data_IF_810826420426
#
_entry.id   IF_810826420426
#
_cell.length_a   1.000
_cell.length_b   1.000
_cell.length_c   1.000
_cell.angle_alpha   90.00
_cell.angle_beta   90.00
_cell.angle_gamma   90.00
#
_symmetry.space_group_name_H-M   'P 1'
#
loop_
_entity.id
_entity.type
_entity.pdbx_description
1 polymer ?
#
# COMPACT_ATOMS: atom_id res chain seq x y z
N UNK A 1 32.86 -4.12 41.01
CA UNK A 1 32.80 -3.61 39.48
C UNK A 1 31.47 -3.87 39.74
N UNK A 2 30.71 -2.80 39.88
CA UNK A 2 28.86 -3.12 39.62
C UNK A 2 29.21 -2.54 37.91
N UNK A 3 28.30 -3.56 37.13
CA UNK A 3 28.13 -3.05 35.66
C UNK A 3 26.23 -2.97 35.90
N UNK A 4 26.43 -1.49 35.92
CA UNK A 4 24.65 -0.95 35.90
C UNK A 4 24.14 -0.80 34.75
N UNK A 5 22.83 -1.63 34.94
CA UNK A 5 22.37 -1.91 33.52
C UNK A 5 21.53 -0.74 33.65
N UNK A 6 21.72 0.18 32.34
CA UNK A 6 20.50 1.18 32.07
C UNK A 6 19.22 0.77 31.88
N UNK A 7 18.56 1.24 32.59
CA UNK A 7 17.29 0.96 31.69
C UNK A 7 17.00 2.24 30.63
N UNK A 8 16.75 1.39 29.80
CA UNK A 8 16.17 2.09 28.50
C UNK A 8 14.85 2.73 28.67
N UNK A 9 14.65 3.97 29.21
CA UNK A 9 13.73 4.68 29.71
C UNK A 9 12.48 4.78 28.17
N UNK A 10 11.54 4.04 28.03
CA UNK A 10 10.71 4.11 27.22
C UNK A 10 10.04 5.58 26.88
N UNK A 11 10.41 6.36 26.13
CA UNK A 11 10.03 7.39 25.66
C UNK A 11 8.55 7.12 25.30
N UNK A 12 7.77 8.22 25.45
CA UNK A 12 6.44 8.19 25.39
C UNK A 12 6.45 8.32 23.92
N UNK A 13 5.91 7.56 23.11
CA UNK A 13 5.42 7.24 21.53
C UNK A 13 4.41 8.72 21.40
N UNK A 14 5.01 9.11 20.23
CA UNK A 14 4.30 10.84 20.09
C UNK A 14 3.32 10.57 19.09
N UNK A 15 2.94 11.30 18.85
CA UNK A 15 1.60 11.28 17.30
C UNK A 15 2.73 11.22 16.30
N UNK A 16 2.50 10.87 15.12
CA UNK A 16 3.20 10.07 13.82
C UNK A 16 3.55 11.73 13.56
N UNK A 17 4.73 12.08 13.50
CA UNK A 17 5.22 13.47 12.98
C UNK A 17 5.75 12.95 10.98
N UNK A 18 5.30 13.93 10.45
CA UNK A 18 6.01 14.23 8.80
C UNK A 18 7.56 13.64 8.57
N UNK A 19 7.56 12.21 7.74
CA UNK A 19 8.81 11.57 7.92
C UNK A 19 10.12 12.49 7.47
N UNK A 20 11.41 12.43 8.47
CA UNK A 20 12.23 13.40 8.50
C UNK A 20 13.27 12.78 7.87
N UNK A 21 12.88 12.73 6.37
CA UNK A 21 14.28 12.01 5.50
C UNK A 21 15.46 12.77 5.06
N UNK A 22 16.85 12.15 5.10
CA UNK A 22 18.14 12.91 4.80
C UNK A 22 17.97 12.50 3.44
N UNK A 23 18.72 13.93 3.01
CA UNK A 23 19.58 13.76 1.52
C UNK A 23 18.42 14.07 0.37
N UNK A 24 18.16 13.62 -0.95
CA UNK A 24 17.20 14.32 -1.71
C UNK A 24 16.55 13.40 -2.37
N UNK A 25 15.19 13.23 -2.76
CA UNK A 25 14.20 12.54 -3.12
C UNK A 25 15.12 11.30 -3.76
N UNK A 26 14.61 9.78 -3.49
CA UNK A 26 14.76 8.98 -4.14
C UNK A 26 13.47 8.06 -4.35
N UNK A 27 13.15 7.87 -6.07
CA UNK A 27 12.26 7.33 -5.93
C UNK A 27 12.38 5.87 -6.92
N UNK A 28 11.97 4.39 -6.48
CA UNK A 28 12.50 4.00 -7.32
C UNK A 28 10.66 2.95 -7.92
N UNK A 29 11.11 2.99 -9.45
CA UNK A 29 9.80 2.79 -9.71
C UNK A 29 9.10 0.74 -9.62
N UNK A 30 8.23 0.80 -9.50
CA UNK A 30 7.63 -0.48 -9.46
C UNK A 30 6.16 -0.91 -9.90
N UNK A 31 5.84 -1.97 -9.55
CA UNK A 31 4.48 -2.59 -10.13
C UNK A 31 3.73 -2.93 -9.55
N UNK A 32 2.38 -2.56 -9.37
CA UNK A 32 1.38 -3.22 -8.04
C UNK A 32 0.72 -4.14 -9.14
N UNK A 33 0.80 -5.68 -8.39
CA UNK A 33 0.06 -7.16 -8.92
C UNK A 33 -1.35 -6.94 -9.09
N UNK A 34 -2.09 -5.30 -8.36
CA UNK A 34 -3.35 -5.20 -8.87
C UNK A 34 -3.67 -4.98 -10.29
N UNK A 35 -2.87 -4.26 -10.98
CA UNK A 35 -2.85 -3.93 -12.39
C UNK A 35 -3.45 -4.73 -13.18
N UNK A 36 -2.77 -6.39 -12.75
CA UNK A 36 -3.18 -7.35 -13.68
C UNK A 36 -4.42 -8.59 -12.54
N UNK A 37 -5.19 -7.66 -12.23
CA UNK A 37 -6.00 -8.42 -11.63
C UNK A 37 -7.21 -9.41 -11.79
N UNK A 38 -7.34 -9.60 -13.20
CA UNK A 38 -8.15 -10.36 -13.87
C UNK A 38 -7.14 -11.32 -14.86
N UNK A 39 -5.97 -11.49 -14.27
CA UNK A 39 -5.08 -12.30 -14.95
C UNK A 39 -4.64 -13.13 -14.04
N UNK A 40 -4.66 -13.15 -12.84
CA UNK A 40 -3.69 -14.10 -11.42
C UNK A 40 -4.93 -15.25 -11.61
N UNK A 41 -4.05 -16.48 -11.86
CA UNK A 41 -4.47 -17.59 -11.60
C UNK A 41 -5.16 -17.84 -9.99
N UNK A 42 -6.76 -18.30 -10.10
CA UNK A 42 -7.46 -18.32 -9.09
C UNK A 42 -7.56 -16.90 -8.27
N UNK A 43 -7.65 -16.01 -9.47
CA UNK A 43 -8.28 -14.70 -8.72
C UNK A 43 -9.73 -14.64 -9.09
N UNK A 44 -11.17 -14.19 -8.25
CA UNK A 44 -12.01 -13.94 -8.18
C UNK A 44 -12.78 -13.75 -9.94
N UNK A 45 -13.78 -14.12 -10.36
CA UNK A 45 -14.59 -13.86 -11.50
C UNK A 45 -14.86 -12.43 -11.26
N UNK A 46 -14.89 -11.72 -11.89
CA UNK A 46 -14.89 -10.24 -11.98
C UNK A 46 -15.83 -9.92 -13.08
N UNK A 47 -17.11 -9.32 -13.52
CA UNK A 47 -17.78 -9.28 -13.96
C UNK A 47 -16.64 -8.95 -15.45
N UNK A 48 -17.00 -9.23 -16.50
CA UNK A 48 -16.39 -8.79 -17.44
C UNK A 48 -15.10 -9.85 -18.21
N UNK A 49 -14.73 -10.87 -17.07
CA UNK A 49 -13.35 -11.80 -17.21
C UNK A 49 -13.87 -12.14 -18.77
N UNK A 50 -13.58 -12.77 -19.56
CA UNK A 50 -13.46 -13.82 -20.53
C UNK A 50 -12.79 -15.19 -19.99
N UNK A 51 -13.35 -15.83 -19.77
CA UNK A 51 -13.04 -17.25 -19.06
C UNK A 51 -11.90 -18.05 -20.63
N UNK A 52 -10.67 -18.21 -20.03
CA UNK A 52 -9.80 -18.78 -20.75
C UNK A 52 -8.61 -17.45 -21.27
N UNK A 53 -8.76 -16.22 -20.85
CA UNK A 53 -7.63 -15.28 -21.16
C UNK A 53 -5.85 -16.07 -21.65
N UNK A 54 -5.53 -16.03 -22.64
CA UNK A 54 -4.45 -16.64 -23.43
C UNK A 54 -3.01 -16.59 -22.54
N UNK A 55 -2.98 -15.24 -21.27
CA UNK A 55 -1.96 -15.16 -20.70
C UNK A 55 -2.42 -15.10 -19.41
N UNK A 56 -2.01 -16.33 -18.07
CA UNK A 56 -2.21 -16.44 -16.68
C UNK A 56 -1.16 -15.83 -15.88
N UNK A 57 -0.82 -15.16 -14.74
CA UNK A 57 -0.17 -15.08 -14.12
C UNK A 57 -0.29 -15.26 -12.73
N UNK A 58 0.92 -16.08 -12.56
CA UNK A 58 0.91 -16.09 -11.22
C UNK A 58 2.49 -15.17 -9.99
N UNK A 59 2.14 -15.75 -9.00
CA UNK A 59 3.56 -14.50 -8.03
C UNK A 59 4.87 -14.48 -8.66
N UNK A 60 5.42 -15.56 -9.64
CA UNK A 60 6.69 -16.17 -9.71
C UNK A 60 6.50 -15.10 -11.39
N UNK A 61 5.96 -15.44 -12.32
CA UNK A 61 5.58 -14.60 -13.58
C UNK A 61 5.33 -13.57 -13.37
N UNK A 62 4.62 -12.61 -12.46
CA UNK A 62 4.65 -11.52 -12.32
C UNK A 62 5.85 -10.92 -11.77
N UNK A 63 6.72 -11.25 -10.47
CA UNK A 63 8.04 -10.88 -10.10
C UNK A 63 8.71 -10.96 -11.86
N UNK A 64 8.69 -11.52 -12.41
CA UNK A 64 9.52 -11.63 -14.14
C UNK A 64 9.19 -10.92 -15.16
N UNK A 65 7.86 -10.41 -14.92
CA UNK A 65 7.30 -9.53 -15.67
C UNK A 65 7.96 -8.17 -15.32
N UNK A 66 7.84 -7.97 -14.16
CA UNK A 66 8.13 -6.86 -13.59
C UNK A 66 10.45 -6.46 -14.14
N UNK A 67 10.75 -7.85 -14.11
CA UNK A 67 12.11 -8.00 -14.26
C UNK A 67 12.51 -7.21 -15.78
N UNK A 68 11.70 -8.14 -16.23
CA UNK A 68 11.70 -7.67 -17.69
C UNK A 68 11.34 -6.49 -18.36
N UNK A 69 9.93 -5.55 -17.06
CA UNK A 69 9.85 -4.21 -17.46
C UNK A 69 11.08 -2.99 -17.15
N UNK A 70 12.28 -4.17 -16.34
CA UNK A 70 12.95 -2.96 -15.89
C UNK A 70 12.91 -2.51 -14.91
N UNK A 71 11.93 -3.10 -13.76
CA UNK A 71 11.60 -2.25 -12.24
C UNK A 71 12.51 -2.10 -11.58
N UNK A 72 12.36 -1.50 -10.14
CA UNK A 72 13.43 -1.76 -9.18
C UNK A 72 12.88 -2.48 -8.32
N UNK A 73 10.87 -3.13 -8.45
CA UNK A 73 10.39 -3.57 -7.23
C UNK A 73 9.02 -4.41 -7.88
N UNK A 74 8.76 -5.33 -7.18
CA UNK A 74 7.28 -5.92 -7.21
C UNK A 74 6.29 -5.57 -6.38
N UNK A 75 5.04 -4.98 -6.27
CA UNK A 75 4.16 -4.94 -5.23
C UNK A 75 3.43 -6.15 -5.10
N UNK A 76 3.49 -7.09 -4.29
CA UNK A 76 2.34 -7.84 -4.48
C UNK A 76 0.96 -7.86 -3.60
N UNK A 77 0.24 -8.93 -3.84
CA UNK A 77 -1.21 -8.70 -3.30
C UNK A 77 -1.44 -10.00 -2.64
N UNK A 78 -1.59 -10.08 -1.52
CA UNK A 78 -2.27 -11.60 -0.66
C UNK A 78 -3.56 -11.86 -1.53
N UNK A 79 -4.38 -11.42 -2.62
CA UNK A 79 -5.47 -12.13 -3.04
C UNK A 79 -4.79 -13.18 -4.03
N UNK A 80 -4.00 -13.43 -4.76
CA UNK A 80 -3.04 -13.74 -5.88
C UNK A 80 -2.47 -15.07 -5.10
N UNK A 81 -2.19 -15.04 -4.08
CA UNK A 81 -1.02 -16.56 -3.48
C UNK A 81 -1.94 -17.29 -3.81
N UNK A 82 -1.40 -18.15 -4.05
CA UNK A 82 -1.66 -19.44 -4.14
C UNK A 82 -2.73 -20.25 -2.46
N UNK A 83 -3.19 -20.83 -2.41
CA UNK A 83 -4.47 -21.27 -0.79
C UNK A 83 -4.05 -22.78 -0.88
N UNK A 84 -3.62 -23.47 -0.10
CA UNK A 84 -2.66 -22.99 1.21
C UNK A 84 -1.29 -22.07 0.52
N UNK A 85 -1.13 -20.77 1.81
CA UNK A 85 0.08 -20.54 1.40
C UNK A 85 0.96 -20.88 3.07
N UNK A 86 2.51 -21.33 1.40
CA UNK A 86 3.23 -21.89 3.09
C UNK A 86 4.57 -21.06 2.97
N UNK A 87 5.48 -21.29 3.64
CA UNK A 87 6.56 -20.08 3.95
C UNK A 87 7.55 -20.70 3.37
N UNK A 88 7.97 -22.03 2.47
CA UNK A 88 8.67 -22.24 1.75
C UNK A 88 8.37 -22.17 -0.16
N UNK A 89 6.79 -21.39 -0.12
CA UNK A 89 6.56 -20.75 -1.25
C UNK A 89 7.19 -19.00 -1.08
N UNK A 90 6.87 -18.82 0.12
CA UNK A 90 7.33 -17.18 0.14
C UNK A 90 8.64 -17.27 -0.10
N UNK A 91 9.96 -18.32 0.49
CA UNK A 91 10.94 -17.96 0.73
C UNK A 91 11.56 -18.30 -0.88
N UNK A 92 10.90 -19.56 -1.94
CA UNK A 92 11.05 -19.33 -3.26
C UNK A 92 10.54 -18.27 -3.92
N UNK A 93 10.17 -17.62 -3.40
CA UNK A 93 9.34 -16.11 -3.97
C UNK A 93 10.58 -14.96 -3.70
N UNK A 94 10.81 -14.89 -2.40
CA UNK A 94 11.77 -14.16 -2.37
C UNK A 94 13.38 -13.90 -2.81
N UNK A 95 13.70 -15.33 -3.35
CA UNK A 95 14.52 -16.32 -3.30
C UNK A 95 15.15 -15.63 -5.19
N UNK A 96 13.66 -16.43 -5.73
CA UNK A 96 13.52 -15.67 -7.16
C UNK A 96 13.36 -14.21 -7.41
N UNK A 97 12.61 -13.18 -7.12
CA UNK A 97 12.65 -12.25 -6.97
C UNK A 97 14.19 -11.74 -6.73
N UNK A 98 14.84 -12.14 -5.64
CA UNK A 98 16.64 -11.63 -5.61
C UNK A 98 17.45 -11.92 -6.80
N UNK A 99 17.11 -12.91 -7.21
CA UNK A 99 18.07 -13.68 -8.82
C UNK A 99 17.56 -13.07 -10.09
N UNK A 100 16.71 -12.48 -9.93
CA UNK A 100 15.88 -11.35 -11.29
C UNK A 100 16.68 -9.80 -10.94
N UNK A 101 16.98 -9.50 -10.01
CA UNK A 101 17.42 -8.68 -9.44
C UNK A 101 16.76 -7.60 -8.98
N UNK A 102 15.86 -7.77 -8.89
CA UNK A 102 14.09 -6.92 -8.07
C UNK A 102 13.82 -7.22 -6.61
N UNK A 103 13.24 -6.91 -5.95
CA UNK A 103 12.89 -6.64 -4.96
C UNK A 103 11.18 -7.11 -4.88
N UNK A 104 11.16 -7.63 -3.74
CA UNK A 104 9.43 -7.27 -3.28
C UNK A 104 9.05 -6.09 -2.69
N UNK A 105 8.14 -4.86 -3.49
CA UNK A 105 8.74 -3.51 -2.81
C UNK A 105 7.51 -3.52 -1.80
N UNK A 106 6.66 -4.29 -1.33
CA UNK A 106 5.77 -4.16 -0.58
C UNK A 106 4.21 -5.30 -1.01
N UNK A 107 3.49 -5.17 0.02
CA UNK A 107 2.86 -6.15 -0.09
C UNK A 107 0.68 -5.75 -0.18
N UNK A 108 -0.22 -6.07 -0.19
CA UNK A 108 -1.29 -5.26 0.20
C UNK A 108 -2.54 -6.37 1.04
N UNK A 109 -3.01 -6.15 1.77
CA UNK A 109 -3.92 -6.88 2.86
C UNK A 109 -5.42 -6.80 2.68
N UNK A 110 -6.23 -7.48 2.13
CA UNK A 110 -8.03 -7.00 2.65
C UNK A 110 -7.72 -7.33 4.21
N UNK A 111 -8.69 -5.84 4.49
CA UNK A 111 -9.00 -5.67 6.20
C UNK A 111 -10.37 -4.82 6.11
N UNK A 112 -10.83 -4.61 7.40
CA UNK A 112 -11.79 -3.92 7.70
C UNK A 112 -11.43 -3.22 9.41
N UNK A 113 -11.02 -2.18 9.66
CA UNK A 113 -10.90 -1.47 11.03
C UNK A 113 -11.60 -0.68 11.89
N UNK A 114 -12.97 -0.50 10.80
CA UNK A 114 -13.61 0.19 10.79
C UNK A 114 -15.14 0.04 11.59
N UNK A 115 -14.82 -2.09 11.68
CA UNK A 115 -15.96 -2.46 12.57
C UNK A 115 -16.35 -2.30 14.47
N UNK A 116 -17.46 -2.45 14.08
CA UNK A 116 -18.03 -2.59 16.02
C UNK A 116 -16.73 -3.37 16.92
N UNK A 117 -16.76 -3.11 17.81
CA UNK A 117 -15.45 -3.84 18.70
C UNK A 117 -16.41 -5.25 18.91
N UNK A 118 -15.46 -6.61 19.19
CA UNK A 118 -16.10 -7.98 19.13
C UNK A 118 -14.87 -8.72 18.23
N UNK A 119 -15.72 -9.94 18.34
CA UNK A 119 -15.11 -10.83 17.10
C UNK A 119 -14.96 -10.76 16.24
N UNK A 120 -15.79 -9.97 14.88
CA UNK A 120 -15.17 -9.43 14.12
C UNK A 120 -13.76 -8.63 13.86
N UNK A 121 -13.74 -7.92 14.46
CA UNK A 121 -13.06 -7.04 14.19
C UNK A 121 -11.69 -7.58 15.02
N UNK A 122 -11.67 -8.77 16.08
CA UNK A 122 -10.56 -8.99 16.01
C UNK A 122 -10.29 -10.19 15.20
N UNK A 123 -10.93 -10.43 14.48
CA UNK A 123 -10.57 -11.97 13.43
C UNK A 123 -9.86 -10.47 12.22
N UNK A 124 -10.28 -9.83 12.18
CA UNK A 124 -9.64 -8.37 10.80
C UNK A 124 -7.70 -8.17 11.52
N UNK A 125 -7.65 -8.21 12.70
CA UNK A 125 -6.82 -7.83 13.51
C UNK A 125 -5.76 -8.97 13.40
N UNK A 126 -6.25 -10.16 13.52
CA UNK A 126 -5.81 -11.54 13.29
C UNK A 126 -5.44 -11.86 12.26
N UNK A 127 -6.06 -11.49 10.85
CA UNK A 127 -5.77 -11.92 9.65
C UNK A 127 -4.69 -11.04 9.13
N UNK A 128 -4.79 -9.60 9.59
CA UNK A 128 -3.56 -8.79 9.43
C UNK A 128 -1.93 -9.28 10.23
N UNK A 129 -2.41 -9.51 11.75
CA UNK A 129 -0.89 -10.00 11.75
C UNK A 129 -0.58 -11.89 11.23
N UNK A 130 -1.13 -12.21 10.92
CA UNK A 130 -0.74 -13.17 9.78
C UNK A 130 0.29 -12.98 8.86
N UNK A 131 -0.78 -12.01 7.94
CA UNK A 131 0.07 -11.72 6.88
C UNK A 131 1.55 -10.63 6.94
N UNK A 132 1.19 -10.15 8.06
CA UNK A 132 2.74 -9.28 8.95
C UNK A 132 3.86 -10.65 8.71
N UNK A 133 3.48 -11.77 9.62
CA UNK A 133 4.69 -12.50 9.24
C UNK A 133 4.72 -13.50 7.97
N UNK A 134 4.14 -13.37 7.15
CA UNK A 134 4.26 -13.52 5.18
C UNK A 134 4.86 -12.90 5.03
N UNK A 135 4.88 -11.35 5.02
CA UNK A 135 5.48 -9.92 4.53
C UNK A 135 6.91 -10.17 5.09
N UNK A 136 7.12 -10.47 6.47
CA UNK A 136 8.57 -10.70 6.75
C UNK A 136 8.95 -11.72 6.28
N UNK A 137 8.72 -12.90 5.98
CA UNK A 137 8.60 -14.09 5.62
C UNK A 137 9.71 -13.87 3.58
N UNK A 138 8.70 -13.23 3.05
CA UNK A 138 8.79 -12.86 1.94
C UNK A 138 10.01 -11.56 1.24
N UNK A 139 10.23 -10.80 2.53
CA UNK A 139 10.94 -9.73 2.56
C UNK A 139 10.32 -8.72 1.59
N UNK A 140 8.89 -8.73 2.49
CA UNK A 140 8.44 -7.38 1.92
C UNK A 140 8.34 -6.38 3.17
N UNK A 141 9.14 -4.63 2.46
CA UNK A 141 9.13 -3.79 3.56
C UNK A 141 7.87 -3.39 4.29
N UNK A 142 7.00 -3.13 3.80
CA UNK A 142 5.48 -2.86 4.13
C UNK A 142 4.58 -3.24 3.78
N UNK A 143 2.99 -3.20 4.04
CA UNK A 143 1.66 -3.94 3.89
C UNK A 143 0.68 -2.73 3.83
N UNK A 144 0.45 -2.48 2.49
CA UNK A 144 -0.54 -1.62 2.43
C UNK A 144 -2.29 -2.21 3.39
N UNK A 145 -2.98 -1.35 4.14
CA UNK A 145 -3.96 -1.63 5.01
C UNK A 145 -5.37 -0.76 4.33
N UNK A 146 -6.38 -1.39 4.69
CA UNK A 146 -7.64 -0.37 4.89
C UNK A 146 -8.08 -0.06 6.11
N UNK A 147 -8.69 1.39 6.02
CA UNK A 147 -9.41 1.74 7.56
C UNK A 147 -10.79 0.66 7.34
N UNK A 148 -11.46 1.22 6.25
CA UNK A 148 -12.83 0.32 6.17
C UNK A 148 -14.15 1.03 5.86
N UNK A 149 -15.31 0.80 5.55
CA UNK A 149 -15.91 1.73 4.86
C UNK A 149 -17.06 2.08 6.41
N UNK A 150 -17.60 3.43 6.34
CA UNK A 150 -18.63 3.03 7.71
C UNK A 150 -19.36 2.66 8.04
N UNK A 151 -19.43 2.40 9.16
CA UNK A 151 -20.43 1.38 9.20
C UNK A 151 -21.82 1.69 9.38
N UNK A 152 -22.69 1.02 9.52
CA UNK A 152 -24.60 1.48 10.07
C UNK A 152 -24.57 0.95 11.40
N UNK A 153 -24.06 0.12 12.45
CA UNK A 153 -24.33 -0.05 13.61
C UNK A 153 -23.66 0.80 14.74
N UNK A 154 -22.85 1.58 13.97
CA UNK A 154 -21.60 2.92 14.97
C UNK A 154 -21.86 3.57 14.45
N UNK A 155 -21.74 5.08 14.95
CA UNK A 155 -20.95 5.94 14.44
C UNK A 155 -19.42 6.13 14.14
N UNK A 156 -19.73 7.05 12.96
CA UNK A 156 -18.54 7.72 12.47
C UNK A 156 -17.19 7.59 13.46
N UNK A 157 -17.31 8.23 14.06
CA UNK A 157 -16.40 9.13 15.33
C UNK A 157 -16.15 7.44 16.35
N UNK A 158 -17.00 6.43 16.52
CA UNK A 158 -16.92 4.78 17.01
C UNK A 158 -15.90 4.24 16.33
N UNK A 159 -16.21 4.66 14.79
CA UNK A 159 -15.21 3.65 14.32
C UNK A 159 -13.93 4.00 13.67
N UNK A 160 -13.88 5.65 13.67
CA UNK A 160 -12.50 5.69 14.12
C UNK A 160 -11.63 5.59 15.22
N UNK A 161 -12.21 5.76 16.15
CA UNK A 161 -11.49 5.24 17.57
C UNK A 161 -11.15 3.58 17.66
N UNK A 162 -12.07 2.66 17.22
CA UNK A 162 -11.72 1.05 16.68
C UNK A 162 -10.34 1.14 15.71
N UNK A 163 -10.76 2.14 14.44
CA UNK A 163 -9.64 1.76 13.74
C UNK A 163 -8.21 2.32 13.94
N UNK A 164 -8.28 3.40 14.54
CA UNK A 164 -6.91 3.46 15.43
C UNK A 164 -6.29 2.58 16.81
N UNK A 165 -7.02 1.79 17.38
CA UNK A 165 -7.19 0.64 18.34
C UNK A 165 -6.02 -0.25 17.89
N UNK A 166 -7.40 -0.71 16.47
CA UNK A 166 -6.81 -2.20 15.37
C UNK A 166 -5.58 -1.86 14.96
N UNK A 167 -5.19 -0.56 14.18
CA UNK A 167 -3.70 -0.11 13.60
C UNK A 167 -2.64 0.24 14.85
N UNK A 168 -3.17 0.13 16.03
CA UNK A 168 -1.73 0.48 17.43
C UNK A 168 -1.41 -1.23 17.51
N UNK A 169 -2.48 -1.81 18.15
CA UNK A 169 -2.55 -3.36 18.21
C UNK A 169 -1.48 -3.78 17.04
N UNK A 170 -2.30 -3.80 15.68
CA UNK A 170 -1.24 -4.61 14.51
C UNK A 170 -0.05 -3.76 14.58
N UNK A 171 0.39 -2.20 14.77
CA UNK A 171 1.44 -1.71 14.34
C UNK A 171 2.88 -2.27 15.51
N UNK A 172 2.32 -2.93 16.54
CA UNK A 172 3.54 -3.39 17.41
C UNK A 172 3.88 -4.61 17.28
N UNK A 173 2.83 -5.25 16.45
CA UNK A 173 3.40 -6.76 16.07
C UNK A 173 4.26 -6.50 14.53
N UNK A 174 3.86 -5.82 13.95
CA UNK A 174 4.33 -5.21 12.81
C UNK A 174 6.13 -4.80 12.63
N UNK A 175 6.30 -4.08 13.95
CA UNK A 175 7.46 -3.74 14.28
C UNK A 175 8.39 -4.72 15.30
N UNK A 176 7.88 -5.48 15.83
CA UNK A 176 9.06 -6.81 15.97
C UNK A 176 9.26 -7.13 14.69
N UNK A 177 8.62 -7.59 13.83
CA UNK A 177 8.71 -7.95 12.19
C UNK A 177 9.25 -7.32 11.38
N UNK A 178 9.76 -5.99 11.36
CA UNK A 178 10.50 -5.02 10.75
C UNK A 178 9.77 -4.64 9.75
N UNK A 179 8.47 -4.65 9.60
CA UNK A 179 7.24 -4.72 8.87
C UNK A 179 6.92 -2.91 8.45
N UNK A 180 6.46 -2.00 8.28
CA UNK A 180 5.80 -0.99 8.06
C UNK A 180 4.03 -1.03 7.73
N UNK A 181 3.29 -0.24 8.45
CA UNK A 181 1.55 -0.12 7.99
C UNK A 181 1.23 0.70 7.10
N UNK A 182 0.79 0.54 6.02
CA UNK A 182 0.55 1.87 5.37
C UNK A 182 -1.00 1.97 5.00
N UNK A 183 -1.60 2.88 6.05
CA UNK A 183 -2.73 2.93 5.33
C UNK A 183 -3.43 3.89 3.98
N UNK A 184 -3.99 2.95 3.35
CA UNK A 184 -4.76 3.84 2.04
C UNK A 184 -5.56 5.02 2.23
N UNK A 185 -5.74 5.80 1.52
CA UNK A 185 -6.68 6.51 0.79
C UNK A 185 -7.52 5.91 0.19
N UNK A 186 -8.54 4.95 0.80
CA UNK A 186 -9.30 4.08 0.13
C UNK A 186 -10.90 4.14 -0.03
N UNK A 187 -11.67 5.43 0.16
CA UNK A 187 -12.81 5.89 1.00
C UNK A 187 -13.33 5.94 2.07
N UNK A 188 -14.72 5.62 2.56
CA UNK A 188 -15.12 5.01 4.27
C UNK A 188 -15.02 6.25 5.16
N UNK A 189 -14.62 5.57 5.59
CA UNK A 189 -13.66 6.88 6.95
C UNK A 189 -12.58 7.77 7.06
N UNK A 190 -12.26 7.09 6.02
CA UNK A 190 -11.24 8.11 5.12
C UNK A 190 -11.40 8.70 3.58
N UNK A 191 -12.13 9.13 3.83
CA UNK A 191 -12.49 9.87 1.77
C UNK A 191 -11.72 11.02 1.70
N UNK A 192 -11.34 11.90 2.78
CA UNK A 192 -10.51 13.04 2.52
C UNK A 192 -8.77 13.21 2.78
N UNK A 193 -8.26 13.70 2.95
CA UNK A 193 -6.83 14.14 3.56
C UNK A 193 -6.92 14.68 4.87
N UNK A 194 -7.98 15.36 5.29
CA UNK A 194 -8.02 15.74 7.03
C UNK A 194 -8.92 14.67 7.52
N UNK A 195 -9.30 13.38 7.11
CA UNK A 195 -9.69 12.09 7.99
C UNK A 195 -8.57 11.27 8.19
N UNK A 196 -7.72 11.03 6.97
CA UNK A 196 -6.77 10.05 6.54
C UNK A 196 -5.76 10.22 7.45
N UNK A 197 -5.10 11.96 7.40
CA UNK A 197 -4.41 12.45 8.64
C UNK A 197 -4.50 12.31 9.85
N UNK A 198 -6.10 12.73 10.49
CA UNK A 198 -6.56 12.75 11.95
C UNK A 198 -6.15 11.27 12.25
N UNK A 199 -6.85 10.15 11.41
CA UNK A 199 -5.83 8.45 12.10
C UNK A 199 -4.58 8.83 12.59
N UNK A 200 -3.98 9.05 10.82
CA UNK A 200 -2.50 8.97 10.65
C UNK A 200 -1.64 9.82 11.99
N UNK A 201 -2.22 10.59 12.42
CA UNK A 201 -1.61 11.42 13.60
C UNK A 201 -1.65 11.45 15.07
N UNK A 202 -3.61 10.42 15.11
CA UNK A 202 -3.40 9.69 16.47
C UNK A 202 -2.81 8.74 16.44
N UNK A 203 -2.33 7.69 15.63
CA UNK A 203 -1.53 6.54 15.92
C UNK A 203 0.00 6.36 17.03
N UNK A 204 -0.34 6.16 17.60
CA UNK A 204 1.74 6.28 18.26
C UNK A 204 2.53 4.96 18.03
N UNK A 205 2.76 4.74 16.45
CA UNK A 205 3.45 3.75 16.25
C UNK A 205 4.92 4.15 15.58
N UNK A 206 5.92 4.59 15.24
CA UNK A 206 6.95 4.41 14.37
C UNK A 206 6.78 3.28 13.25
N UNK A 207 5.64 2.25 13.26
CA UNK A 207 5.77 1.35 12.05
C UNK A 207 4.59 1.50 11.39
N UNK A 208 4.45 2.84 10.99
CA UNK A 208 3.08 2.98 10.23
C UNK A 208 3.09 4.68 9.72
N UNK A 209 2.54 4.48 8.25
CA UNK A 209 2.34 5.60 7.71
C UNK A 209 1.22 5.69 6.89
N UNK A 210 1.04 6.39 5.44
CA UNK A 210 0.22 6.34 4.39
C UNK A 210 0.31 5.43 3.79
N UNK A 211 0.03 4.25 3.14
CA UNK A 211 -0.13 4.06 1.32
C UNK A 211 -0.91 4.92 0.70
N UNK A 212 -0.25 6.06 0.31
CA UNK A 212 -0.42 7.05 -0.80
C UNK A 212 -0.67 6.81 -2.56
N UNK A 213 -2.17 6.24 -2.19
CA UNK A 213 -2.41 6.41 -3.74
C UNK A 213 -3.04 7.36 -4.18
N UNK A 214 -2.70 7.72 -5.26
CA UNK A 214 -2.48 8.89 -6.17
C UNK A 214 -4.42 9.22 -7.09
N UNK A 215 -4.71 8.47 -6.87
CA UNK A 215 -6.23 8.51 -7.53
C UNK A 215 -7.65 8.21 -6.65
N UNK A 216 -7.25 8.00 -5.08
CA UNK A 216 -8.72 7.61 -4.91
C UNK A 216 -9.07 9.03 -3.96
N UNK A 217 -8.60 10.55 -4.22
CA UNK A 217 -8.81 11.51 -3.49
C UNK A 217 -10.10 11.77 -4.76
N UNK A 218 -11.46 11.94 -4.30
CA UNK A 218 -12.64 12.39 -5.16
C UNK A 218 -12.97 13.80 -4.80
N UNK A 219 -12.26 15.03 -4.09
CA UNK A 219 -12.36 15.85 -3.96
C UNK A 219 -12.14 16.89 -5.57
N UNK A 220 -12.46 18.56 -5.35
CA UNK A 220 -12.71 19.58 -5.67
C UNK A 220 -10.77 19.72 -6.69
N UNK A 221 -9.79 19.64 -5.59
CA UNK A 221 -8.45 19.36 -6.25
C UNK A 221 -7.84 18.08 -5.28
N UNK A 222 -7.72 16.66 -6.05
CA UNK A 222 -7.38 16.06 -5.26
C UNK A 222 -5.52 15.96 -5.21
N UNK A 223 -5.17 16.68 -6.02
CA UNK A 223 -3.64 16.74 -5.82
C UNK A 223 -2.96 17.55 -4.74
N UNK A 224 -4.16 18.50 -4.42
CA UNK A 224 -3.68 19.06 -2.95
C UNK A 224 -4.07 18.65 -1.68
N UNK A 225 -4.64 17.41 -1.67
CA UNK A 225 -5.32 16.47 -0.41
C UNK A 225 -3.43 15.56 -0.91
N UNK A 226 -2.72 15.20 -1.68
CA UNK A 226 -2.17 14.41 -2.12
C UNK A 226 -0.82 15.00 -1.59
N UNK A 227 -0.78 16.25 -1.72
CA UNK A 227 0.47 17.29 -1.15
C UNK A 227 0.30 17.22 0.25
N UNK A 228 -1.11 17.36 1.03
CA UNK A 228 -1.10 17.33 2.73
C UNK A 228 -0.60 15.78 2.97
N UNK A 229 -0.96 14.70 2.77
CA UNK A 229 -0.79 13.64 2.76
C UNK A 229 1.00 12.69 2.54
N UNK A 230 1.98 13.29 1.67
CA UNK A 230 2.84 13.11 0.51
C UNK A 230 4.06 12.80 1.79
N UNK A 231 4.11 13.77 3.06
CA UNK A 231 5.15 13.96 3.88
C UNK A 231 5.05 12.49 5.03
N UNK A 232 3.87 11.67 5.04
CA UNK A 232 3.57 10.89 5.60
C UNK A 232 3.61 9.35 5.08
N UNK A 233 3.85 9.45 3.57
CA UNK A 233 3.88 8.38 3.11
C UNK A 233 4.81 7.42 3.17
N UNK A 234 4.77 6.10 3.86
CA UNK A 234 5.69 4.92 3.38
C UNK A 234 6.02 3.86 2.29
N UNK A 235 4.45 4.06 0.98
CA UNK A 235 4.36 4.34 0.11
C UNK A 235 3.72 4.71 -1.07
N UNK A 236 3.87 4.68 -2.33
CA UNK A 236 3.03 5.18 -3.74
C UNK A 236 2.29 4.56 -4.49
N UNK A 237 1.18 4.38 -4.53
CA UNK A 237 0.41 3.65 -5.43
C UNK A 237 -0.27 4.66 -6.26
N UNK A 238 0.63 4.74 -7.75
CA UNK A 238 0.33 5.88 -8.82
C UNK A 238 -0.66 5.18 -9.53
N UNK A 239 -1.99 6.13 -9.55
CA UNK A 239 -3.12 5.61 -10.64
C UNK A 239 -2.70 6.32 -12.19
N UNK A 240 -3.66 5.89 -13.17
CA UNK A 240 -3.01 6.60 -14.08
C UNK A 240 -4.19 7.44 -14.60
N UNK A 241 -5.05 7.58 -13.92
CA UNK A 241 -6.71 8.42 -14.17
C UNK A 241 -7.13 8.85 -12.69
N UNK A 242 -7.39 10.10 -12.53
CA UNK A 242 -7.70 10.86 -11.49
C UNK A 242 -9.40 11.68 -11.53
N UNK A 243 -10.23 11.01 -10.45
CA UNK A 243 -11.44 11.63 -10.87
C UNK A 243 -11.68 12.77 -10.06
N UNK A 244 -12.34 14.16 -10.42
CA UNK A 244 -12.67 14.90 -9.04
C UNK A 244 -13.69 14.75 -9.20
N UNK A 245 -14.20 15.55 -7.79
CA UNK A 245 -15.68 15.45 -7.28
C UNK A 245 -16.71 16.50 -8.42
N UNK A 246 -17.62 15.85 -8.55
CA UNK A 246 -19.00 15.99 -9.76
C UNK A 246 -18.37 15.63 -11.20
N UNK A 247 -17.02 15.30 -11.22
CA UNK A 247 -16.53 15.10 -12.95
C UNK A 247 -17.76 13.76 -13.85
N UNK A 248 -17.91 13.99 -14.65
CA UNK A 248 -18.41 13.04 -15.16
C UNK A 248 -17.43 11.59 -15.47
N UNK A 249 -16.11 11.79 -15.70
CA UNK A 249 -15.44 11.28 -16.40
C UNK A 249 -13.87 11.31 -15.62
N UNK A 250 -12.87 10.33 -15.37
CA UNK A 250 -11.73 10.81 -14.91
C UNK A 250 -10.99 11.08 -16.15
N UNK A 251 -10.06 11.82 -15.86
CA UNK A 251 -8.89 12.36 -16.67
C UNK A 251 -7.54 11.63 -16.13
N UNK A 252 -6.78 11.46 -17.17
CA UNK A 252 -5.17 11.19 -17.13
C UNK A 252 -4.72 11.88 -15.96
N UNK A 253 -4.10 11.18 -15.02
CA UNK A 253 -2.79 11.51 -14.18
C UNK A 253 -1.83 12.72 -14.92
N UNK A 254 -1.72 13.71 -13.52
CA UNK A 254 -0.92 14.32 -14.11
C UNK A 254 0.48 13.96 -13.71
N UNK A 255 1.22 13.21 -14.41
CA UNK A 255 2.33 12.46 -13.52
C UNK A 255 3.45 13.47 -13.25
N UNK A 256 4.10 14.51 -13.83
CA UNK A 256 4.89 15.64 -13.83
C UNK A 256 4.61 16.37 -12.64
N UNK A 257 3.02 16.66 -12.12
CA UNK A 257 3.01 17.06 -10.93
C UNK A 257 2.71 15.90 -10.09
N UNK A 258 2.59 15.15 -9.91
CA UNK A 258 2.64 13.35 -8.73
C UNK A 258 4.00 13.44 -8.44
N UNK A 259 4.62 13.51 -9.29
CA UNK A 259 6.01 13.80 -8.91
C UNK A 259 7.48 14.96 -8.43
N UNK A 260 6.56 16.17 -8.98
CA UNK A 260 6.91 17.17 -8.04
C UNK A 260 6.41 17.55 -6.39
N UNK A 261 5.19 16.88 -6.59
CA UNK A 261 4.51 16.34 -4.61
C UNK A 261 5.72 15.53 -4.39
N UNK A 262 5.41 14.52 -4.87
CA UNK A 262 6.50 13.62 -3.48
C UNK A 262 8.09 14.12 -3.69
N UNK A 263 8.65 14.85 -4.77
CA UNK A 263 10.09 15.49 -4.62
C UNK A 263 9.91 16.28 -3.48
N UNK A 264 9.05 17.25 -3.57
CA UNK A 264 8.90 18.50 -2.30
C UNK A 264 8.27 17.66 -0.82
N UNK A 265 7.87 16.84 -0.78
CA UNK A 265 7.71 15.91 0.23
C UNK A 265 9.38 15.45 0.84
N UNK A 266 10.06 15.15 0.55
CA UNK A 266 11.18 14.56 0.49
C UNK A 266 10.90 12.91 -0.01
N UNK A 267 10.13 12.59 -0.67
CA UNK A 267 10.05 11.31 -0.50
C UNK A 267 11.04 10.22 -1.13
N UNK A 268 11.41 9.13 -0.42
CA UNK A 268 12.02 8.14 -0.74
C UNK A 268 11.69 7.04 -0.68
N UNK A 269 11.57 6.28 -1.57
CA UNK A 269 10.70 4.63 -1.28
C UNK A 269 10.57 4.91 -2.98
N UNK A 270 9.74 3.24 -2.61
CA UNK A 270 8.77 2.33 -4.14
C UNK A 270 7.43 3.71 -4.71
N UNK A 271 7.70 3.94 -6.03
CA UNK A 271 6.88 4.35 -6.77
C UNK A 271 5.83 3.24 -7.55
N UNK A 272 5.22 2.66 -6.87
CA UNK A 272 4.02 1.16 -7.82
C UNK A 272 3.15 1.93 -8.53
N UNK A 273 3.16 1.87 -10.16
CA UNK A 273 1.91 2.02 -11.19
C UNK A 273 0.73 0.86 -10.74
N UNK A 274 -0.08 1.61 -10.36
CA UNK A 274 -1.11 0.57 -10.15
C UNK A 274 -2.39 0.98 -10.78
N UNK A 275 -2.39 -0.11 -12.38
CA UNK A 275 -3.37 0.48 -13.20
C UNK A 275 -5.08 0.07 -12.94
N UNK A 276 -5.91 0.81 -13.08
CA UNK A 276 -7.35 0.19 -12.74
C UNK A 276 -8.04 0.27 -13.91
N UNK A 277 -7.60 1.32 -15.18
CA UNK A 277 -8.38 1.76 -16.35
C UNK A 277 -8.95 0.59 -17.43
N UNK A 278 -9.96 0.88 -18.53
CA UNK A 278 -10.23 0.02 -18.89
C UNK A 278 -9.48 -0.53 -20.01
N UNK A 279 -8.37 0.32 -20.55
CA UNK A 279 -7.63 -0.34 -21.57
C UNK A 279 -7.36 -1.86 -21.19
N UNK A 280 -6.53 -3.14 -22.22
CA UNK A 280 -5.78 -4.10 -21.72
C UNK A 280 -4.49 -3.96 -21.20
N UNK A 281 -4.50 -4.03 -19.92
CA UNK A 281 -3.10 -4.06 -19.04
C UNK A 281 -1.56 -4.26 -19.48
N UNK A 282 -2.21 -5.56 -20.55
CA UNK A 282 -0.79 -6.16 -20.88
C UNK A 282 0.13 -4.99 -22.57
N UNK A 283 -1.27 -4.25 -22.64
CA UNK A 283 -0.51 -2.86 -23.53
C UNK A 283 -0.78 -1.33 -23.03
N UNK A 284 -0.88 -1.10 -21.87
CA UNK A 284 -1.27 -0.04 -21.48
C UNK A 284 -0.61 -0.16 -20.17
N UNK A 285 -0.29 -0.60 -19.17
CA UNK A 285 1.09 -0.85 -18.49
C UNK A 285 2.45 -0.51 -18.76
N UNK A 286 3.03 -1.30 -20.19
CA UNK A 286 4.72 -0.60 -20.62
C UNK A 286 4.40 0.68 -20.61
N UNK A 287 3.41 1.17 -21.36
CA UNK A 287 2.88 2.41 -21.79
C UNK A 287 3.28 4.00 -20.58
N UNK A 288 2.60 3.01 -19.24
CA UNK A 288 2.69 4.31 -18.90
C UNK A 288 4.00 3.58 -17.83
N UNK A 289 4.24 2.72 -17.58
CA UNK A 289 5.40 2.73 -16.82
C UNK A 289 6.67 3.37 -17.70
N UNK A 290 6.45 3.35 -19.12
CA UNK A 290 7.74 4.70 -19.69
C UNK A 290 7.26 6.20 -19.47
N UNK A 291 6.02 6.28 -19.64
CA UNK A 291 5.71 7.97 -18.90
C UNK A 291 5.92 8.16 -17.57
N UNK A 292 5.83 7.07 -16.51
CA UNK A 292 6.04 7.15 -15.26
C UNK A 292 7.73 7.01 -14.75
N UNK A 293 8.39 6.77 -15.89
CA UNK A 293 9.82 6.25 -15.59
C UNK A 293 10.37 7.79 -16.24
N UNK A 294 9.68 8.52 -17.18
CA UNK A 294 10.10 10.15 -17.64
C UNK A 294 9.94 10.69 -16.45
N UNK A 295 8.87 10.81 -16.10
CA UNK A 295 8.38 12.00 -15.46
C UNK A 295 9.75 11.72 -13.47
N UNK A 296 10.29 10.67 -13.30
CA UNK A 296 10.68 10.36 -12.17
C UNK A 296 12.04 10.64 -12.77
N UNK A 297 12.74 11.42 -14.18
CA UNK A 297 14.11 11.99 -14.12
C UNK A 297 13.80 13.39 -14.02
#
# INVERSE_FOLDING_TARGET
MCIGAGVAGLMPLAAIEPFKRAGQPRMALSLAAYSFRNFFKGAPAQAGQQAGAPRQLDMMGFVDYCAEQGLAGAEVTSYYFPKPLSNEYLLELRRHAFLRGISISGTAVGNNFARPKGDALSREIASVKEWIDKAAVMGAPHIRIFAGPVPKDISKAEAVRNCIEAIEEACEYAGQKGVMLGLENHGGIVETAAELLAIVKAVKSPWFGVNLDTGNFHSEDPYRELEECAPYAVNVQVKVEVRRKGAARAEPSDLPRLVKILRAANYQGYVALEYEAAEDPWQAVPRWLGKLKEALV
#
